data_IF_406455351965
#
_entry.id   IF_406455351965
#
_cell.length_a   1.000
_cell.length_b   1.000
_cell.length_c   1.000
_cell.angle_alpha   90.00
_cell.angle_beta   90.00
_cell.angle_gamma   90.00
#
_symmetry.space_group_name_H-M   'P 1'
#
loop_
_entity.id
_entity.type
_entity.pdbx_description
1 polymer ?
#
# COMPACT_ATOMS: atom_id res chain seq x y z
N UNK A 1 21.25 -3.96 -10.65
CA UNK A 1 21.62 -5.11 -9.99
C UNK A 1 22.10 -6.06 -11.11
N UNK A 2 22.93 -6.99 -11.03
CA UNK A 2 23.86 -7.23 -12.05
C UNK A 2 23.81 -8.79 -12.26
N UNK A 3 23.00 -9.60 -10.79
CA UNK A 3 22.82 -10.82 -10.96
C UNK A 3 22.20 -11.32 -10.00
N UNK A 4 21.62 -12.85 -9.86
CA UNK A 4 20.77 -13.04 -9.15
C UNK A 4 21.05 -13.10 -7.71
N UNK A 5 20.55 -12.69 -6.22
CA UNK A 5 20.68 -12.07 -4.98
C UNK A 5 20.75 -13.84 -4.67
N UNK A 6 21.76 -14.45 -3.87
CA UNK A 6 22.09 -15.30 -3.15
C UNK A 6 21.21 -15.40 -2.08
N UNK A 7 20.74 -16.38 -1.82
CA UNK A 7 19.77 -16.90 -0.59
C UNK A 7 20.72 -16.11 0.70
N UNK A 8 21.61 -16.92 0.86
CA UNK A 8 22.45 -16.02 1.60
C UNK A 8 22.62 -14.56 2.37
N UNK A 9 22.86 -14.01 1.45
CA UNK A 9 23.15 -12.37 1.22
C UNK A 9 21.70 -12.13 1.32
N UNK A 10 20.09 -12.24 0.27
CA UNK A 10 19.30 -12.20 0.85
C UNK A 10 18.95 -11.97 2.77
N UNK A 11 19.13 -12.97 3.13
CA UNK A 11 18.85 -13.77 4.25
C UNK A 11 19.87 -12.29 5.53
N UNK A 12 21.15 -12.01 5.11
CA UNK A 12 21.80 -10.99 5.84
C UNK A 12 21.32 -9.77 5.64
N UNK A 13 20.84 -9.70 4.53
CA UNK A 13 20.19 -8.11 4.39
C UNK A 13 18.99 -7.99 5.43
N UNK A 14 18.03 -9.08 5.67
CA UNK A 14 16.71 -9.24 6.19
C UNK A 14 16.96 -9.32 7.55
N UNK A 15 18.19 -9.72 8.04
CA UNK A 15 18.35 -9.87 9.54
C UNK A 15 19.05 -8.70 9.91
N UNK A 16 20.14 -8.08 9.12
CA UNK A 16 20.51 -6.75 9.34
C UNK A 16 19.65 -5.83 9.46
N UNK A 17 18.61 -5.11 8.80
CA UNK A 17 17.47 -4.63 8.65
C UNK A 17 16.46 -4.99 9.53
N UNK A 18 16.24 -6.25 10.41
CA UNK A 18 15.65 -6.25 11.55
C UNK A 18 16.15 -5.93 12.90
N UNK A 19 17.73 -6.06 12.57
CA UNK A 19 18.73 -5.66 13.65
C UNK A 19 18.26 -4.03 13.95
N UNK A 20 18.44 -3.53 12.51
CA UNK A 20 18.22 -1.58 12.56
C UNK A 20 17.05 -1.23 12.91
N UNK A 21 15.83 -2.05 13.44
CA UNK A 21 14.41 -1.25 13.45
C UNK A 21 13.56 -2.13 14.20
N UNK A 22 13.80 -2.74 15.15
CA UNK A 22 13.61 -3.84 16.18
C UNK A 22 12.50 -4.59 15.95
N UNK A 23 12.15 -4.72 14.51
CA UNK A 23 11.32 -5.69 14.04
C UNK A 23 11.75 -6.87 14.16
N UNK A 24 10.53 -7.66 15.15
CA UNK A 24 10.81 -9.33 15.39
C UNK A 24 10.45 -9.91 14.31
N UNK A 25 9.72 -9.91 13.24
CA UNK A 25 9.15 -10.87 12.14
C UNK A 25 9.15 -10.51 10.80
N UNK A 26 9.89 -10.90 10.13
CA UNK A 26 9.59 -10.47 8.63
C UNK A 26 10.10 -11.42 7.72
N UNK A 27 9.28 -11.38 6.53
CA UNK A 27 9.47 -12.41 5.28
C UNK A 27 9.74 -11.37 4.18
N UNK A 28 10.30 -12.08 3.29
CA UNK A 28 11.30 -10.91 1.81
C UNK A 28 11.10 -12.13 0.66
N UNK A 29 10.72 -12.31 -0.19
CA UNK A 29 11.04 -12.68 -1.47
C UNK A 29 11.32 -11.75 -2.13
N UNK A 30 12.36 -12.23 -3.36
CA UNK A 30 13.03 -11.82 -4.20
C UNK A 30 13.13 -12.38 -5.69
N UNK A 31 12.15 -12.38 -6.48
CA UNK A 31 12.14 -12.89 -7.81
C UNK A 31 13.36 -11.65 -8.77
N UNK A 32 14.15 -12.68 -9.19
CA UNK A 32 15.28 -11.95 -10.35
C UNK A 32 15.99 -13.24 -11.13
N UNK A 33 16.26 -12.92 -12.51
CA UNK A 33 16.85 -13.73 -13.57
C UNK A 33 15.93 -15.31 -13.38
N UNK A 34 14.54 -15.28 -13.47
CA UNK A 34 13.90 -16.67 -13.45
C UNK A 34 13.85 -17.32 -12.20
N UNK A 35 14.58 -16.79 -10.83
CA UNK A 35 14.86 -17.45 -9.79
C UNK A 35 14.27 -16.77 -8.63
N UNK A 36 13.20 -17.38 -7.28
CA UNK A 36 13.02 -16.90 -6.49
C UNK A 36 13.44 -17.40 -4.90
N UNK A 37 14.30 -15.96 -4.33
CA UNK A 37 14.83 -16.43 -3.16
C UNK A 37 14.33 -15.71 -2.29
N UNK A 38 14.42 -16.64 -0.68
CA UNK A 38 13.26 -16.51 0.17
C UNK A 38 14.62 -16.02 1.37
N UNK A 39 13.51 -14.44 2.74
CA UNK A 39 14.38 -15.10 3.51
C UNK A 39 13.35 -14.42 4.89
N UNK A 40 13.56 -14.93 6.10
CA UNK A 40 12.85 -14.47 7.21
C UNK A 40 11.56 -15.64 7.31
N UNK A 41 9.99 -15.69 7.37
CA UNK A 41 9.28 -16.27 8.23
C UNK A 41 8.61 -16.74 6.94
N UNK A 42 8.83 -16.29 5.55
CA UNK A 42 8.79 -16.84 4.02
C UNK A 42 7.49 -17.35 3.65
N UNK A 43 7.16 -18.67 4.89
CA UNK A 43 6.03 -19.67 4.68
C UNK A 43 4.73 -19.25 5.59
N UNK A 44 4.97 -18.53 6.41
CA UNK A 44 3.66 -18.12 6.96
C UNK A 44 2.78 -16.69 6.37
N UNK A 45 1.85 -17.08 6.73
CA UNK A 45 0.80 -15.77 6.36
C UNK A 45 1.03 -14.61 7.05
N UNK A 46 1.27 -13.39 6.40
CA UNK A 46 0.55 -12.03 6.96
C UNK A 46 0.00 -11.28 6.46
N UNK A 47 -0.74 -10.61 7.11
CA UNK A 47 -1.92 -9.13 6.34
C UNK A 47 -1.20 -8.47 5.73
N UNK A 48 -1.69 -8.63 4.08
CA UNK A 48 -1.05 -7.66 3.70
C UNK A 48 -1.86 -6.28 3.08
N UNK A 49 -2.86 -5.87 3.54
CA UNK A 49 -3.52 -4.42 3.93
C UNK A 49 -3.68 -4.32 2.64
N UNK A 50 -3.42 -2.81 2.60
CA UNK A 50 -4.07 -2.17 1.32
C UNK A 50 -3.12 -2.89 0.01
N UNK A 51 -2.36 -4.00 -0.08
CA UNK A 51 -1.75 -4.76 -1.30
C UNK A 51 -2.99 -5.53 -2.02
N UNK A 52 -4.24 -5.74 -0.77
CA UNK A 52 -5.72 -6.14 -1.73
C UNK A 52 -6.15 -5.42 -2.42
N UNK A 53 -5.72 -4.39 -2.37
CA UNK A 53 -6.56 -3.14 -3.69
C UNK A 53 -6.27 -3.65 -5.01
N UNK A 54 -4.79 -3.88 -5.28
CA UNK A 54 -4.53 -4.63 -6.99
C UNK A 54 -5.06 -5.66 -7.28
N UNK A 55 -5.35 -6.59 -5.90
CA UNK A 55 -6.40 -7.79 -6.18
C UNK A 55 -7.75 -7.48 -6.51
N UNK A 56 -8.12 -6.87 -5.83
CA UNK A 56 -9.83 -6.02 -6.16
C UNK A 56 -9.97 -5.70 -7.49
N UNK A 57 -8.86 -4.34 -8.29
CA UNK A 57 -8.50 -3.93 -9.44
C UNK A 57 -8.33 -4.91 -10.53
N UNK A 58 -7.90 -6.43 -10.50
CA UNK A 58 -7.49 -7.02 -10.92
C UNK A 58 -8.86 -8.25 -11.02
N UNK A 59 -9.53 -8.31 -10.26
CA UNK A 59 -10.91 -9.05 -10.23
C UNK A 59 -12.12 -8.00 -10.56
N UNK A 60 -12.12 -6.91 -10.27
CA UNK A 60 -13.07 -6.13 -11.54
C UNK A 60 -12.65 -6.37 -13.50
N UNK A 61 -11.63 -5.72 -13.31
CA UNK A 61 -10.80 -6.27 -14.72
C UNK A 61 -11.48 -7.36 -15.12
N UNK A 62 -11.17 -8.76 -14.73
CA UNK A 62 -11.15 -10.55 -15.00
C UNK A 62 -12.23 -10.65 -15.16
N UNK A 63 -13.55 -9.80 -14.04
CA UNK A 63 -14.99 -10.13 -14.65
C UNK A 63 -15.75 -9.39 -15.82
N UNK A 64 -15.10 -8.13 -16.44
CA UNK A 64 -15.24 -7.50 -17.65
C UNK A 64 -15.81 -6.29 -16.84
N UNK A 65 -15.82 -6.01 -15.40
CA UNK A 65 -17.01 -4.95 -14.86
C UNK A 65 -16.36 -3.40 -14.63
N UNK A 66 -15.09 -3.25 -15.30
CA UNK A 66 -14.01 -2.34 -15.79
C UNK A 66 -14.91 -1.25 -16.59
N UNK A 67 -15.65 -0.07 -15.74
CA UNK A 67 -16.33 0.98 -16.69
C UNK A 67 -15.85 2.18 -16.28
N UNK A 68 -16.06 3.31 -16.52
CA UNK A 68 -15.40 4.87 -16.60
C UNK A 68 -15.72 5.02 -14.55
N UNK A 69 -16.67 4.18 -14.22
CA UNK A 69 -16.90 4.86 -12.81
C UNK A 69 -15.63 3.90 -12.06
N UNK A 70 -15.79 2.59 -12.67
CA UNK A 70 -14.78 1.51 -11.64
C UNK A 70 -13.31 2.28 -11.72
N UNK A 71 -13.44 2.20 -12.89
CA UNK A 71 -11.95 3.22 -13.11
C UNK A 71 -11.23 4.57 -12.16
N UNK A 72 -12.51 5.08 -11.70
CA UNK A 72 -12.56 6.31 -11.35
C UNK A 72 -12.18 5.50 -9.89
N UNK A 73 -13.46 5.23 -9.27
CA UNK A 73 -12.92 4.46 -8.11
C UNK A 73 -11.99 3.78 -7.80
N UNK A 74 -11.24 2.95 -8.64
CA UNK A 74 -9.87 2.02 -8.06
C UNK A 74 -8.45 2.72 -8.58
N UNK A 75 -8.72 4.30 -9.00
CA UNK A 75 -7.27 5.38 -8.85
C UNK A 75 -7.80 6.56 -8.18
N UNK A 76 -8.64 6.95 -7.26
CA UNK A 76 -8.92 7.30 -5.88
C UNK A 76 -9.21 8.66 -6.69
N UNK A 77 -9.96 8.63 -7.95
CA UNK A 77 -10.00 9.94 -8.85
C UNK A 77 -12.08 10.58 -8.62
N UNK A 78 -12.56 9.48 -8.02
CA UNK A 78 -14.07 9.62 -7.70
C UNK A 78 -14.40 10.58 -6.63
N UNK A 79 -13.36 11.39 -6.10
CA UNK A 79 -14.14 12.32 -5.12
C UNK A 79 -14.98 11.78 -3.65
N UNK A 80 -14.35 10.58 -3.48
CA UNK A 80 -14.90 10.35 -2.12
C UNK A 80 -13.91 10.19 -1.09
N UNK A 81 -14.24 10.57 -0.20
CA UNK A 81 -13.67 10.70 1.05
C UNK A 81 -13.12 9.28 1.84
N UNK A 82 -12.35 8.98 2.84
CA UNK A 82 -11.39 8.00 2.74
C UNK A 82 -12.14 6.41 3.24
N UNK A 83 -12.84 6.95 3.79
CA UNK A 83 -13.77 5.88 4.69
C UNK A 83 -15.19 5.69 4.35
N UNK A 84 -15.73 6.84 4.05
CA UNK A 84 -17.15 6.95 3.65
C UNK A 84 -17.44 7.47 1.81
N UNK A 85 -18.79 6.69 1.57
CA UNK A 85 -18.72 7.35 0.17
C UNK A 85 -19.10 8.86 -0.35
N UNK A 86 -19.03 9.48 0.29
CA UNK A 86 -19.31 11.19 0.49
C UNK A 86 -18.26 11.80 -0.18
N UNK A 87 -18.95 12.94 -1.18
CA UNK A 87 -17.73 13.68 -1.84
C UNK A 87 -16.93 14.32 -0.53
N UNK A 88 -15.58 14.39 -1.33
CA UNK A 88 -14.84 15.30 -0.54
C UNK A 88 -15.36 16.78 -0.25
N UNK A 89 -14.63 17.27 0.68
CA UNK A 89 -15.15 19.02 1.36
C UNK A 89 -14.86 19.94 -0.19
N UNK A 90 -15.82 20.69 -0.97
CA UNK A 90 -15.16 21.46 -1.64
C UNK A 90 -14.07 22.19 -2.20
N UNK A 91 -13.08 22.13 -0.95
CA UNK A 91 -11.84 22.56 -1.18
C UNK A 91 -10.97 21.72 -1.60
N UNK A 92 -11.52 20.19 -1.63
CA UNK A 92 -10.61 19.12 -2.04
C UNK A 92 -11.02 18.35 -3.48
N UNK A 93 -12.42 19.19 -4.02
CA UNK A 93 -13.08 18.41 -5.11
C UNK A 93 -12.08 18.47 -5.92
N UNK A 94 -11.63 16.96 -6.88
CA UNK A 94 -11.54 17.47 -8.43
C UNK A 94 -9.78 16.85 -7.84
N UNK A 95 -9.58 16.57 -6.39
CA UNK A 95 -8.16 16.48 -5.95
C UNK A 95 -8.02 14.38 -6.27
N UNK A 96 -7.44 14.05 -6.64
CA UNK A 96 -6.60 13.02 -5.79
C UNK A 96 -6.69 12.67 -4.23
N UNK A 97 -7.42 11.73 -3.93
CA UNK A 97 -7.03 11.27 -2.60
C UNK A 97 -7.82 9.62 -2.28
N UNK A 98 -6.77 9.36 -1.68
CA UNK A 98 -7.15 7.89 -1.22
C UNK A 98 -8.54 7.36 -0.63
N UNK A 99 -9.00 6.50 -1.34
CA UNK A 99 -10.76 6.22 -0.50
C UNK A 99 -10.37 4.61 -0.35
N UNK A 100 -10.69 4.34 0.90
CA UNK A 100 -11.24 2.75 1.26
C UNK A 100 -12.56 2.10 0.56
N UNK A 101 -13.15 3.82 0.69
CA UNK A 101 -14.92 3.83 0.32
C UNK A 101 -14.73 3.28 -1.04
N UNK A 102 -14.08 4.20 -1.96
CA UNK A 102 -14.23 3.42 -3.43
C UNK A 102 -14.07 2.33 -3.77
N UNK A 103 -12.97 1.41 -3.03
CA UNK A 103 -12.89 0.39 -3.61
C UNK A 103 -13.99 -0.49 -2.81
N UNK A 104 -14.81 0.00 -1.72
CA UNK A 104 -15.80 -1.01 -1.56
C UNK A 104 -16.99 -0.95 -2.46
N UNK A 105 -16.62 0.34 -2.99
CA UNK A 105 -17.68 0.45 -3.99
C UNK A 105 -17.57 -0.25 -5.26
N UNK A 106 -16.84 -0.07 -5.54
CA UNK A 106 -16.11 -0.83 -7.03
C UNK A 106 -16.60 -2.65 -6.87
N UNK A 107 -16.10 -3.06 -5.94
CA UNK A 107 -16.66 -4.39 -5.43
C UNK A 107 -17.94 -4.83 -5.12
N UNK A 108 -19.23 -3.49 -4.88
CA UNK A 108 -20.35 -3.81 -4.78
C UNK A 108 -20.97 -4.27 -5.91
N UNK A 109 -20.13 -4.36 -7.25
CA UNK A 109 -20.63 -4.89 -8.29
C UNK A 109 -20.73 -6.39 -8.26
N UNK A 110 -20.26 -7.52 -7.33
CA UNK A 110 -20.17 -8.51 -7.32
C UNK A 110 -21.33 -9.18 -6.63
N UNK A 111 -22.23 -8.26 -5.64
CA UNK A 111 -23.47 -8.39 -5.08
C UNK A 111 -23.16 -9.27 -3.96
N UNK A 112 -22.09 -9.12 -2.92
CA UNK A 112 -21.94 -9.85 -2.11
C UNK A 112 -20.95 -10.89 -2.30
N UNK A 113 -20.41 -11.20 -3.33
CA UNK A 113 -20.18 -12.28 -3.96
C UNK A 113 -18.20 -11.81 -4.04
N UNK A 114 -18.05 -10.69 -3.16
CA UNK A 114 -17.01 -9.99 -4.25
C UNK A 114 -15.67 -11.42 -3.34
N UNK A 115 -15.84 -11.87 -2.11
CA UNK A 115 -14.48 -12.75 -1.74
C UNK A 115 -14.05 -14.80 -2.73
N UNK A 116 -16.08 -14.33 -3.30
CA UNK A 116 -15.79 -16.23 -3.88
C UNK A 116 -15.29 -15.22 -5.54
N UNK A 117 -15.54 -14.22 -5.65
CA UNK A 117 -15.03 -13.73 -7.48
C UNK A 117 -13.49 -13.26 -7.22
N UNK A 118 -12.83 -12.70 -6.74
CA UNK A 118 -11.39 -12.63 -5.87
C UNK A 118 -11.05 -14.09 -5.97
N UNK A 119 -11.38 -15.17 -5.28
CA UNK A 119 -10.47 -16.59 -4.69
C UNK A 119 -11.13 -17.44 -6.30
N UNK A 120 -11.85 -17.22 -7.27
CA UNK A 120 -12.36 -17.64 -8.61
C UNK A 120 -11.61 -17.23 -9.52
N UNK A 121 -11.75 -15.64 -9.97
CA UNK A 121 -10.87 -15.11 -11.18
C UNK A 121 -9.23 -14.74 -10.80
N UNK A 122 -9.05 -15.03 -9.51
CA UNK A 122 -7.28 -14.24 -9.14
C UNK A 122 -6.53 -15.23 -8.48
N UNK A 123 -6.88 -15.93 -7.27
CA UNK A 123 -6.53 -16.72 -6.54
C UNK A 123 -5.88 -18.34 -7.13
N UNK A 124 -7.11 -18.95 -7.52
CA UNK A 124 -6.97 -20.27 -7.79
C UNK A 124 -6.12 -20.25 -9.47
N UNK A 125 -6.86 -19.19 -10.27
CA UNK A 125 -5.97 -19.41 -11.39
C UNK A 125 -4.47 -19.04 -11.49
N UNK A 126 -3.70 -18.57 -10.05
CA UNK A 126 -2.18 -18.57 -10.00
C UNK A 126 -2.06 -19.50 -9.20
N UNK A 127 -3.08 -20.15 -8.49
CA UNK A 127 -2.17 -21.43 -7.08
C UNK A 127 -1.98 -20.70 -6.54
N UNK A 128 -2.45 -19.50 -5.77
CA UNK A 128 -2.52 -18.88 -4.58
C UNK A 128 -2.83 -19.48 -3.14
N UNK A 129 -2.33 -20.48 -3.01
CA UNK A 129 -2.85 -20.93 -1.96
C UNK A 129 -3.13 -20.81 -0.79
N UNK A 130 -1.79 -19.74 -0.10
CA UNK A 130 -1.69 -19.20 1.43
C UNK A 130 -2.18 -17.83 1.05
N UNK A 131 -2.74 -17.29 -0.24
CA UNK A 131 -3.69 -16.23 0.23
C UNK A 131 -5.17 -15.89 0.35
N UNK A 132 -5.63 -15.09 1.21
CA UNK A 132 -7.20 -15.37 1.32
C UNK A 132 -7.57 -14.53 2.18
N UNK A 133 -8.60 -14.29 2.63
CA UNK A 133 -9.42 -13.82 3.62
C UNK A 133 -9.84 -14.05 4.87
N UNK A 134 -10.01 -15.09 5.14
CA UNK A 134 -10.00 -15.97 6.46
C UNK A 134 -8.72 -15.73 7.30
N UNK A 135 -9.12 -15.63 8.62
CA UNK A 135 -7.34 -15.42 9.41
C UNK A 135 -6.70 -17.27 9.35
N UNK A 136 -5.70 -17.39 8.78
CA UNK A 136 -4.92 -18.47 8.83
C UNK A 136 -4.44 -18.82 10.82
N UNK A 137 -4.57 -20.35 10.62
CA UNK A 137 -4.42 -21.03 11.89
C UNK A 137 -3.07 -20.46 12.24
N UNK A 138 -2.14 -20.37 11.49
CA UNK A 138 -0.11 -20.46 11.29
C UNK A 138 -0.44 -18.81 10.87
N UNK A 139 -0.51 -18.09 11.13
CA UNK A 139 -0.78 -16.08 10.96
C UNK A 139 -0.03 -15.71 11.32
N UNK A 140 1.17 -14.84 11.23
CA UNK A 140 1.66 -13.89 11.98
C UNK A 140 0.71 -12.64 13.26
N UNK A 141 1.11 -12.50 14.07
CA UNK A 141 0.10 -11.66 14.33
C UNK A 141 1.16 -10.46 14.32
N UNK A 142 0.49 -8.99 14.51
CA UNK A 142 1.20 -7.63 13.88
C UNK A 142 0.87 -7.33 15.31
N UNK A 143 2.18 -6.67 15.93
CA UNK A 143 2.39 -6.14 16.52
C UNK A 143 2.33 -4.03 16.61
N UNK A 144 1.64 -3.50 17.71
CA UNK A 144 1.80 -2.21 17.75
C UNK A 144 2.81 -1.48 19.31
N UNK A 145 2.80 -0.62 19.60
CA UNK A 145 3.67 0.10 20.05
C UNK A 145 3.02 -0.36 21.89
N UNK A 146 4.04 -1.75 22.26
CA UNK A 146 3.82 -1.63 23.58
C UNK A 146 2.38 -2.78 23.88
N UNK A 147 2.07 -3.72 22.62
CA UNK A 147 0.99 -4.84 22.66
C UNK A 147 0.90 -5.68 20.88
N UNK A 148 0.61 -6.47 21.28
CA UNK A 148 0.72 -7.83 20.29
C UNK A 148 -1.04 -7.59 19.85
N UNK A 149 -1.87 -7.41 18.32
CA UNK A 149 -2.84 -7.36 18.20
C UNK A 149 -3.25 -8.74 18.26
N UNK A 150 -4.20 -9.17 19.01
CA UNK A 150 -4.47 -10.44 19.43
C UNK A 150 -5.89 -10.86 18.82
N UNK A 151 -6.46 -9.82 18.44
CA UNK A 151 -7.68 -10.24 17.48
C UNK A 151 -7.39 -9.68 16.01
N UNK A 152 -6.76 -10.11 15.00
CA UNK A 152 -6.59 -9.77 13.38
C UNK A 152 -7.74 -9.60 12.42
N UNK A 153 -9.15 -9.89 12.98
CA UNK A 153 -9.97 -9.74 12.52
C UNK A 153 -10.13 -8.42 11.47
N UNK A 154 -11.10 -9.04 10.20
CA UNK A 154 -10.94 -7.52 9.18
C UNK A 154 -12.69 -7.56 9.06
N UNK A 155 -12.87 -6.39 9.05
CA UNK A 155 -14.87 -6.55 9.04
C UNK A 155 -15.00 -6.60 7.65
N UNK A 156 -15.75 -7.36 7.01
CA UNK A 156 -16.34 -8.33 5.80
C UNK A 156 -16.26 -6.94 4.61
N UNK A 157 -16.89 -5.81 5.02
CA UNK A 157 -17.07 -4.61 4.31
C UNK A 157 -16.04 -4.16 3.99
N UNK A 158 -15.42 -4.45 4.38
CA UNK A 158 -13.65 -3.42 4.27
C UNK A 158 -13.02 -4.13 3.35
N UNK A 159 -12.93 -5.49 3.04
CA UNK A 159 -12.25 -6.46 2.44
C UNK A 159 -11.52 -6.20 1.25
N UNK A 160 -12.08 -5.36 0.46
CA UNK A 160 -12.15 -4.57 -1.15
C UNK A 160 -10.43 -3.94 -0.96
N UNK A 161 -10.47 -3.08 0.58
CA UNK A 161 -9.41 -2.07 0.42
C UNK A 161 -8.09 -2.58 1.15
N UNK A 162 -8.58 -4.11 2.22
CA UNK A 162 -7.21 -4.25 2.74
C UNK A 162 -7.28 -5.75 3.49
N UNK A 163 -7.95 -6.24 2.99
CA UNK A 163 -8.56 -7.73 4.12
C UNK A 163 -7.71 -9.29 3.74
N UNK A 164 -7.02 -8.93 2.60
CA UNK A 164 -6.52 -10.33 2.56
C UNK A 164 -4.83 -10.45 3.46
N UNK A 165 -5.10 -12.05 3.59
CA UNK A 165 -3.75 -12.48 4.48
C UNK A 165 -2.66 -13.31 2.90
N UNK A 166 -1.47 -13.23 3.35
CA UNK A 166 -1.21 -13.92 1.69
C UNK A 166 0.74 -14.28 2.70
N UNK A 167 1.58 -14.66 1.80
CA UNK A 167 2.78 -15.76 1.84
C UNK A 167 3.58 -14.39 0.68
N UNK A 168 4.72 -14.06 1.11
CA UNK A 168 5.87 -13.53 0.45
C UNK A 168 5.58 -14.41 -1.47
N UNK A 169 6.02 -15.67 -1.34
CA UNK A 169 6.07 -16.51 -2.23
C UNK A 169 4.25 -16.35 -3.33
N UNK A 170 3.34 -16.17 -2.80
CA UNK A 170 1.87 -16.19 -3.28
C UNK A 170 2.30 -14.85 -4.00
N UNK A 171 2.76 -13.74 -3.27
CA UNK A 171 3.11 -12.36 -3.71
C UNK A 171 3.72 -12.05 -4.63
N UNK A 172 4.86 -12.73 -5.26
CA UNK A 172 5.68 -12.89 -5.73
C UNK A 172 4.70 -13.34 -6.86
N UNK A 173 4.41 -14.65 -7.10
CA UNK A 173 3.84 -15.28 -8.42
C UNK A 173 2.61 -14.16 -9.03
N UNK A 174 1.57 -13.39 -8.06
CA UNK A 174 1.03 -12.06 -8.24
C UNK A 174 1.73 -11.21 -8.61
N UNK A 175 2.74 -11.00 -8.56
CA UNK A 175 3.25 -10.09 -8.92
C UNK A 175 4.25 -10.16 -10.43
N UNK A 176 4.72 -11.66 -10.59
CA UNK A 176 4.69 -11.83 -12.07
C UNK A 176 3.87 -12.22 -13.17
N UNK A 177 2.84 -12.49 -12.44
CA UNK A 177 1.37 -12.69 -13.75
C UNK A 177 1.32 -10.81 -13.76
N UNK A 178 1.76 -9.38 -13.28
CA UNK A 178 1.54 -8.40 -13.62
C UNK A 178 2.29 -7.90 -14.56
N UNK A 179 3.26 -8.80 -14.37
CA UNK A 179 4.71 -8.17 -15.33
C UNK A 179 4.44 -8.68 -16.88
N UNK A 180 3.16 -9.80 -17.28
CA UNK A 180 2.97 -10.18 -18.14
C UNK A 180 2.04 -9.78 -18.73
N UNK A 181 0.43 -10.09 -18.73
CA UNK A 181 -0.65 -9.89 -19.26
C UNK A 181 -1.62 -9.11 -18.87
N UNK A 182 -1.38 -8.32 -17.67
CA UNK A 182 -2.13 -7.62 -17.37
C UNK A 182 -1.65 -6.09 -17.34
N UNK A 183 -0.92 -5.44 -18.18
CA UNK A 183 -0.43 -4.23 -18.53
C UNK A 183 -1.53 -2.71 -18.54
N UNK A 184 -2.76 -3.24 -19.18
CA UNK A 184 -3.61 -2.57 -18.84
C UNK A 184 -4.01 -2.05 -17.52
N UNK A 185 -3.98 -2.37 -16.65
CA UNK A 185 -3.99 -2.03 -15.03
C UNK A 185 -3.10 -0.77 -14.73
N UNK A 186 -2.22 -0.86 -15.09
CA UNK A 186 -0.74 -0.30 -15.31
C UNK A 186 -1.21 1.20 -15.57
N UNK A 187 -1.69 1.34 -16.79
CA UNK A 187 -1.76 2.59 -17.31
C UNK A 187 -2.29 4.02 -16.16
N UNK A 188 -1.19 5.05 -16.05
CA UNK A 188 -1.61 6.02 -15.18
C UNK A 188 -2.95 6.91 -15.64
N UNK A 189 -3.85 6.92 -14.42
CA UNK A 189 -5.13 7.69 -14.37
C UNK A 189 -4.89 8.80 -13.80
N UNK A 190 -4.22 8.80 -12.67
CA UNK A 190 -3.86 10.19 -12.05
C UNK A 190 -2.22 10.61 -11.56
N UNK A 191 -1.95 11.70 -11.22
CA UNK A 191 -0.84 12.12 -10.43
C UNK A 191 -0.93 12.85 -9.42
N UNK A 192 -0.37 11.98 -8.49
CA UNK A 192 -0.25 12.42 -7.39
C UNK A 192 1.10 12.27 -6.18
N UNK A 193 1.62 13.18 -5.20
CA UNK A 193 2.43 12.86 -4.44
C UNK A 193 3.87 12.96 -5.30
N UNK A 194 4.52 13.29 -6.51
CA UNK A 194 5.08 13.33 -7.39
C UNK A 194 4.95 11.99 -7.83
N UNK A 195 4.12 11.26 -7.99
CA UNK A 195 4.28 9.92 -8.77
C UNK A 195 3.12 9.34 -9.65
N UNK A 196 2.53 8.62 -10.40
CA UNK A 196 1.65 8.46 -11.13
C UNK A 196 0.67 7.12 -10.39
N UNK A 197 -0.84 7.11 -10.36
CA UNK A 197 -1.84 6.02 -9.79
C UNK A 197 -2.02 5.56 -10.97
N UNK A 198 -2.46 4.08 -11.02
CA UNK A 198 -3.20 3.59 -11.87
C UNK A 198 -4.62 3.09 -11.23
N UNK A 199 -4.55 1.80 -11.31
CA UNK A 199 -5.54 0.70 -11.07
C UNK A 199 -5.04 -0.29 -9.56
N UNK A 200 -5.35 0.38 -8.40
CA UNK A 200 -4.49 -0.41 -7.64
C UNK A 200 -2.82 -0.46 -7.10
N UNK A 201 -1.91 0.37 -8.11
CA UNK A 201 -0.88 0.40 -8.37
C UNK A 201 -0.17 2.25 -8.36
N UNK A 202 1.22 1.97 -7.65
CA UNK A 202 1.64 3.27 -8.01
C UNK A 202 2.75 2.92 -8.94
N UNK A 203 2.99 4.23 -10.19
CA UNK A 203 3.14 3.90 -11.36
C UNK A 203 4.91 4.69 -11.36
N UNK A 204 5.95 4.71 -11.24
CA UNK A 204 7.33 5.40 -11.29
C UNK A 204 8.43 4.69 -11.78
N UNK A 205 8.46 5.66 -12.70
CA UNK A 205 10.22 5.42 -14.00
C UNK A 205 10.38 4.04 -13.73
N UNK A 206 9.32 3.23 -14.64
CA UNK A 206 9.70 1.81 -14.61
C UNK A 206 9.23 0.71 -13.42
N UNK A 207 8.91 1.33 -12.33
CA UNK A 207 8.76 0.71 -11.25
C UNK A 207 6.87 0.56 -11.24
N UNK A 208 6.51 -0.78 -10.78
CA UNK A 208 4.92 -0.73 -10.29
C UNK A 208 5.42 -0.96 -8.60
N UNK A 209 4.43 -0.06 -7.73
CA UNK A 209 4.48 -0.99 -6.31
C UNK A 209 3.06 -0.48 -5.83
N UNK A 210 2.75 -1.29 -4.79
CA UNK A 210 1.83 -0.87 -3.65
C UNK A 210 2.26 -1.44 -2.10
N UNK A 211 2.17 -0.60 -1.52
CA UNK A 211 2.37 -0.58 0.42
C UNK A 211 0.82 -1.27 0.91
N UNK A 212 1.09 -1.66 1.83
CA UNK A 212 0.27 -1.76 3.28
C UNK A 212 0.75 -1.67 4.30
N UNK A 213 -0.62 -0.84 5.18
CA UNK A 213 -0.55 -1.03 6.61
C UNK A 213 -1.69 -1.34 7.39
N UNK A 214 -2.03 -1.97 8.05
CA UNK A 214 -3.04 -2.22 9.00
C UNK A 214 -2.32 -3.12 10.27
N UNK A 215 -3.08 -2.72 11.27
CA UNK A 215 -3.08 -3.71 12.53
C UNK A 215 -1.87 -4.10 12.76
N UNK A 216 -0.68 -3.56 12.94
CA UNK A 216 0.75 -3.48 13.49
C UNK A 216 1.61 -4.12 12.71
N UNK A 217 0.86 -4.30 11.09
CA UNK A 217 1.50 -5.05 9.57
C UNK A 217 2.20 -4.05 8.78
N UNK A 218 3.19 -3.83 8.10
CA UNK A 218 3.22 -3.36 6.99
C UNK A 218 3.86 -4.44 6.09
N UNK A 219 3.59 -3.69 4.58
CA UNK A 219 3.93 -4.94 3.72
C UNK A 219 4.17 -4.26 2.14
N UNK A 220 5.12 -4.43 1.71
CA UNK A 220 5.26 -3.87 0.02
C UNK A 220 5.45 -4.89 -1.37
N UNK A 221 4.55 -5.10 -2.34
CA UNK A 221 4.90 -5.45 -3.43
C UNK A 221 5.58 -4.66 -4.56
N UNK A 222 6.62 -4.81 -5.01
CA UNK A 222 7.52 -4.22 -5.74
C UNK A 222 7.90 -4.78 -7.07
N UNK A 223 7.33 -4.50 -8.08
CA UNK A 223 7.66 -5.10 -9.61
C UNK A 223 8.89 -3.94 -10.33
N UNK A 224 9.70 -4.36 -10.98
CA UNK A 224 10.12 -3.92 -12.30
C UNK A 224 9.93 -4.70 -13.15
N UNK A 225 8.39 -4.57 -13.89
CA UNK A 225 7.67 -5.31 -15.32
C UNK A 225 8.92 -5.75 -16.47
N UNK A 226 9.78 -4.59 -17.33
CA UNK A 226 10.52 -4.85 -18.25
C UNK A 226 11.57 -5.72 -17.42
N UNK A 227 11.90 -6.39 -16.42
CA UNK A 227 13.14 -7.30 -15.94
C UNK A 227 12.84 -8.33 -15.32
N UNK A 228 10.90 -8.41 -15.24
CA UNK A 228 10.54 -9.43 -14.55
C UNK A 228 11.27 -9.91 -12.97
N UNK A 229 11.39 -8.61 -12.29
CA UNK A 229 11.39 -8.51 -10.71
C UNK A 229 10.49 -8.19 -10.33
N UNK A 230 10.21 -8.91 -9.29
CA UNK A 230 9.57 -8.58 -8.33
C UNK A 230 9.87 -9.02 -6.65
N UNK A 231 9.88 -7.78 -5.71
CA UNK A 231 9.92 -7.87 -4.21
C UNK A 231 8.69 -8.00 -3.35
N UNK A 232 8.65 -8.87 -2.88
CA UNK A 232 7.27 -8.64 -1.75
C UNK A 232 8.15 -8.87 -0.36
N UNK A 233 7.56 -7.96 0.68
CA UNK A 233 7.99 -7.69 1.43
C UNK A 233 7.05 -7.43 2.65
N UNK A 234 7.17 -8.31 3.66
CA UNK A 234 5.83 -8.60 5.31
C UNK A 234 6.81 -8.73 6.20
N UNK A 235 5.99 -7.47 6.90
CA UNK A 235 6.54 -7.47 8.61
C UNK A 235 5.07 -7.36 9.53
N UNK A 236 5.32 -7.75 10.75
CA UNK A 236 4.26 -7.66 11.64
C UNK A 236 4.68 -6.36 12.59
N UNK A 237 5.20 -5.64 12.08
CA UNK A 237 5.31 -4.59 12.73
C UNK A 237 4.95 -2.79 12.72
N UNK A 238 4.26 -1.91 13.26
CA UNK A 238 3.76 -0.58 13.09
C UNK A 238 5.44 0.06 12.28
N UNK A 239 6.70 -0.37 13.04
CA UNK A 239 7.97 -0.05 12.45
C UNK A 239 8.57 -0.88 11.05
N UNK A 240 7.46 -1.61 10.52
CA UNK A 240 7.63 -2.48 9.50
C UNK A 240 8.05 -1.39 8.02
N UNK A 241 7.92 -0.49 7.80
CA UNK A 241 8.48 0.44 6.79
C UNK A 241 9.77 0.58 6.81
N UNK A 242 10.20 0.83 7.97
CA UNK A 242 12.01 1.01 8.40
C UNK A 242 12.71 -0.23 7.52
N UNK A 243 12.02 -1.10 8.09
CA UNK A 243 12.62 -2.53 7.53
C UNK A 243 12.86 -2.43 6.17
N UNK A 244 11.50 -2.53 5.44
CA UNK A 244 11.79 -2.44 4.21
C UNK A 244 12.21 -2.01 3.32
N UNK A 245 11.98 -0.94 3.67
CA UNK A 245 12.84 1.41 3.17
C UNK A 245 14.69 0.23 2.88
N UNK A 246 14.85 -0.42 4.15
CA UNK A 246 16.47 -1.05 4.22
C UNK A 246 16.46 -1.64 3.36
N UNK A 247 15.44 -2.74 3.00
CA UNK A 247 15.84 -4.04 2.57
C UNK A 247 15.86 -3.74 0.91
N UNK A 248 14.84 -2.57 0.61
CA UNK A 248 14.48 -1.97 -0.87
C UNK A 248 15.87 -1.42 -1.30
N UNK A 249 16.25 -0.79 -0.22
CA UNK A 249 17.94 0.34 -0.38
C UNK A 249 19.02 -0.97 -0.83
N UNK A 250 19.46 -2.15 0.05
CA UNK A 250 20.25 -2.28 0.13
C UNK A 250 20.43 -3.81 -0.92
N UNK A 251 18.91 -4.25 -1.55
CA UNK A 251 19.01 -4.57 -2.95
C UNK A 251 19.08 -3.47 -4.10
N UNK A 252 19.28 -2.04 -3.98
CA UNK A 252 19.53 -1.23 -5.14
C UNK A 252 18.11 -1.14 -5.96
N UNK A 253 16.86 -1.49 -5.50
CA UNK A 253 15.49 -1.75 -5.91
C UNK A 253 14.38 -0.17 -5.34
N UNK A 254 15.26 0.63 -5.10
CA UNK A 254 15.09 2.36 -4.55
C UNK A 254 14.50 2.79 -5.91
N UNK A 255 13.14 2.98 -5.91
CA UNK A 255 12.64 3.93 -7.33
C UNK A 255 13.08 5.27 -7.08
N UNK A 256 13.61 5.55 -8.23
CA UNK A 256 13.98 7.63 -7.98
C UNK A 256 12.81 8.28 -7.37
N UNK A 257 13.71 8.94 -6.56
CA UNK A 257 12.98 9.58 -5.72
C UNK A 257 12.41 10.64 -6.53
N UNK A 258 11.19 11.05 -7.02
CA UNK A 258 10.41 12.17 -7.39
C UNK A 258 10.38 13.07 -6.38
N UNK A 259 11.76 13.88 -6.37
CA UNK A 259 11.49 15.44 -5.77
C UNK A 259 10.46 16.40 -6.70
N UNK A 260 9.82 16.73 -6.64
CA UNK A 260 8.99 17.79 -7.61
C UNK A 260 8.77 18.73 -6.20
N UNK A 261 8.84 20.01 -6.35
CA UNK A 261 8.70 21.18 -5.80
C UNK A 261 7.26 20.94 -5.11
N UNK A 262 6.67 21.39 -4.36
CA UNK A 262 5.17 21.91 -3.76
C UNK A 262 4.66 22.70 -4.77
N UNK A 263 3.68 22.60 -5.19
CA UNK A 263 2.88 23.18 -6.28
C UNK A 263 2.09 24.41 -5.45
N UNK A 264 2.51 24.84 -4.33
CA UNK A 264 2.30 25.55 -3.38
C UNK A 264 2.90 25.72 -2.39
N UNK A 265 3.22 26.95 -1.87
CA UNK A 265 4.14 27.23 -0.55
C UNK A 265 3.30 26.25 0.87
N UNK A 266 4.19 25.71 1.21
CA UNK A 266 3.86 24.52 2.38
C UNK A 266 3.16 26.30 3.60
N UNK A 267 1.98 25.71 4.04
CA UNK A 267 1.49 26.37 5.04
C UNK A 267 1.30 25.89 6.21
N UNK A 268 1.96 26.86 7.44
CA UNK A 268 1.50 25.86 8.82
C UNK A 268 0.51 26.27 9.06
N UNK A 269 0.16 25.20 9.89
CA UNK A 269 -1.64 24.87 10.31
C UNK A 269 -2.09 23.44 10.91
N UNK A 270 -3.41 23.21 10.92
CA UNK A 270 -4.12 22.10 11.41
C UNK A 270 -4.66 21.51 10.16
N UNK A 271 -4.83 20.53 9.51
CA UNK A 271 -5.49 19.99 8.25
C UNK A 271 -5.87 18.88 8.72
N UNK A 272 -7.34 18.20 8.34
CA UNK A 272 -8.39 17.64 8.51
C UNK A 272 -9.43 17.15 8.23
N UNK A 273 -9.51 15.69 8.33
CA UNK A 273 -10.70 15.16 7.78
C UNK A 273 -11.22 13.71 7.92
N UNK A 274 -12.24 13.70 8.66
CA UNK A 274 -12.72 12.09 8.86
C UNK A 274 -12.12 11.34 10.05
N UNK A 275 -11.42 12.29 10.97
CA UNK A 275 -10.17 11.62 11.55
C UNK A 275 -8.74 11.30 11.30
N UNK A 276 -8.31 11.79 10.23
CA UNK A 276 -7.51 11.93 9.57
C UNK A 276 -6.63 13.50 9.95
N UNK A 277 -5.77 13.44 10.53
CA UNK A 277 -5.07 14.63 10.80
C UNK A 277 -3.79 14.83 10.68
N UNK A 278 -3.78 16.03 10.75
CA UNK A 278 -2.03 16.83 10.11
C UNK A 278 -1.68 18.03 11.00
N UNK A 279 -0.66 18.21 11.37
CA UNK A 279 -0.26 19.86 12.37
C UNK A 279 1.48 20.26 11.22
N UNK A 280 1.28 20.79 10.21
CA UNK A 280 2.34 21.10 9.73
C UNK A 280 2.64 22.55 10.84
N UNK A 281 4.15 22.77 10.91
CA UNK A 281 4.71 23.38 12.07
C UNK A 281 6.26 23.07 11.88
N UNK A 282 6.64 24.68 11.56
CA UNK A 282 8.61 24.40 12.06
C UNK A 282 8.91 23.58 10.88
N UNK A 283 8.56 23.20 10.02
CA UNK A 283 9.16 22.26 8.55
C UNK A 283 9.21 20.91 8.74
N UNK A 284 8.22 20.65 9.90
CA UNK A 284 7.72 19.15 10.06
C UNK A 284 6.19 18.94 10.53
N UNK A 285 6.29 17.56 10.07
CA UNK A 285 4.38 17.46 9.45
C UNK A 285 4.12 16.06 11.10
N UNK A 286 3.13 16.35 11.75
CA UNK A 286 2.87 15.70 13.17
C UNK A 286 1.25 15.12 12.26
N UNK A 287 1.23 13.71 12.11
CA UNK A 287 0.30 12.92 11.61
C UNK A 287 -0.65 12.07 12.02
N UNK A 288 -1.49 11.92 12.17
CA UNK A 288 -2.43 11.04 13.24
C UNK A 288 -3.60 10.03 12.08
N UNK A 289 -3.54 8.83 11.95
CA UNK A 289 -4.48 8.23 10.97
C UNK A 289 -5.29 6.93 11.91
N UNK A 290 -6.66 6.93 11.98
CA UNK A 290 -7.12 5.69 12.15
C UNK A 290 -6.74 4.40 12.10
N UNK A 291 -6.44 3.61 13.02
CA UNK A 291 -6.00 2.38 12.36
C UNK A 291 -7.69 1.60 11.95
N UNK A 292 -7.56 0.74 10.99
CA UNK A 292 -8.98 0.53 10.63
C UNK A 292 -9.32 -1.06 11.22
N UNK A 293 -8.06 -1.61 11.81
CA UNK A 293 -8.30 -2.99 12.74
C UNK A 293 -8.64 -2.63 14.52
N UNK A 294 -8.03 -1.99 15.00
CA UNK A 294 -7.85 -1.42 16.30
C UNK A 294 -8.22 0.01 16.72
N UNK A 295 -8.93 0.43 15.65
CA UNK A 295 -9.66 2.16 16.38
C UNK A 295 -8.47 3.24 16.51
N UNK A 296 -7.12 2.50 16.79
CA UNK A 296 -6.30 3.18 17.87
C UNK A 296 -5.63 4.23 16.74
N UNK A 297 -5.78 5.58 17.02
CA UNK A 297 -4.45 6.52 16.26
C UNK A 297 -2.89 6.64 15.92
N UNK A 298 -2.74 6.06 15.00
CA UNK A 298 -0.93 6.10 15.33
C UNK A 298 -0.35 7.20 14.83
N UNK A 299 0.09 8.05 15.75
CA UNK A 299 1.04 9.45 16.15
C UNK A 299 1.92 9.30 15.36
N UNK A 300 2.86 10.29 13.89
CA UNK A 300 3.95 9.96 13.61
C UNK A 300 4.85 11.67 13.12
N UNK A 301 5.49 11.57 13.45
CA UNK A 301 5.96 12.97 12.82
C UNK A 301 7.62 12.70 12.26
N UNK A 302 7.22 13.52 11.29
CA UNK A 302 8.53 13.92 10.07
C UNK A 302 9.05 15.31 9.51
N UNK A 303 9.92 15.40 9.31
CA UNK A 303 10.13 16.69 8.11
C UNK A 303 9.56 16.46 7.06
N UNK A 304 9.09 17.63 6.49
CA UNK A 304 8.49 18.17 5.94
C UNK A 304 9.49 18.30 4.18
N UNK A 305 8.86 17.44 4.00
CA UNK A 305 9.86 16.87 2.13
C UNK A 305 9.00 17.07 1.28
N UNK A 306 8.90 17.93 0.03
CA UNK A 306 7.91 17.74 -1.28
C UNK A 306 8.82 16.30 -1.79
N UNK A 307 7.61 15.67 -2.35
CA UNK A 307 7.90 14.52 -3.41
C UNK A 307 7.41 13.24 -2.55
N UNK A 308 7.85 12.29 -2.87
CA UNK A 308 7.27 11.17 -2.45
C UNK A 308 8.70 9.84 -2.61
N UNK A 309 8.98 9.29 -1.76
CA UNK A 309 9.80 8.05 -2.09
C UNK A 309 9.39 6.72 -1.65
N UNK A 310 9.84 5.73 -2.03
CA UNK A 310 9.08 4.29 -1.38
C UNK A 310 9.13 4.55 0.19
N UNK A 311 7.95 3.71 0.80
CA UNK A 311 7.75 3.89 2.01
C UNK A 311 8.11 5.11 2.71
N UNK A 312 8.67 6.22 2.72
CA UNK A 312 8.42 7.60 3.18
C UNK A 312 7.06 8.16 3.03
N UNK A 313 6.70 8.56 4.06
CA UNK A 313 5.44 9.55 4.31
C UNK A 313 5.53 10.90 3.44
N UNK A 314 4.49 10.87 2.27
CA UNK A 314 4.18 12.12 1.68
C UNK A 314 3.35 13.41 1.61
N UNK A 315 3.82 14.24 1.43
CA UNK A 315 2.89 15.53 1.57
C UNK A 315 3.22 15.94 0.23
N UNK A 316 2.65 16.66 -0.15
CA UNK A 316 2.12 18.04 -1.21
C UNK A 316 1.13 18.95 -0.69
N UNK A 317 0.94 20.36 -1.26
CA UNK A 317 0.19 21.31 -1.15
C UNK A 317 -0.72 21.57 -2.39
N UNK A 318 -1.40 20.74 -3.00
CA UNK A 318 -2.06 21.09 -4.52
C UNK A 318 -2.42 22.32 -4.72
N UNK A 319 -3.46 22.95 -3.24
CA UNK A 319 -3.73 24.48 -3.75
C UNK A 319 -4.21 24.91 -2.24
N UNK A 320 -3.90 26.49 -1.99
CA UNK A 320 -3.79 26.96 -1.05
C UNK A 320 -5.27 26.55 0.04
N UNK A 321 -4.90 26.54 1.23
CA UNK A 321 -5.46 25.78 2.00
C UNK A 321 -6.08 24.31 2.56
N UNK A 322 -5.03 23.18 1.50
CA UNK A 322 -5.34 21.68 1.35
C UNK A 322 -3.87 21.65 1.35
N UNK A 323 -3.72 20.36 2.11
CA UNK A 323 -2.82 19.71 2.34
C UNK A 323 -2.84 17.80 1.73
N UNK A 324 -2.43 17.16 0.76
CA UNK A 324 -2.50 16.07 0.87
C UNK A 324 -1.32 15.54 1.78
N UNK A 325 -1.52 14.52 2.53
CA UNK A 325 -0.87 14.14 3.97
C UNK A 325 -1.22 12.45 3.95
N UNK A 326 -0.13 11.71 3.88
CA UNK A 326 -0.22 10.11 4.45
C UNK A 326 -1.24 9.76 3.07
N UNK A 327 -1.41 10.58 1.97
CA UNK A 327 -2.42 9.70 0.80
C UNK A 327 -4.04 10.31 1.09
N UNK A 328 -4.54 11.44 2.13
CA UNK A 328 -5.50 11.78 1.98
C UNK A 328 -5.46 13.37 1.92
N UNK A 329 -6.52 14.11 1.08
CA UNK A 329 -6.52 15.30 0.83
C UNK A 329 -7.41 15.71 2.03
N UNK A 330 -6.75 16.69 2.45
CA UNK A 330 -7.14 17.57 4.06
C UNK A 330 -7.04 19.18 3.74
N UNK A 331 -8.62 19.14 4.01
CA UNK A 331 -8.79 20.70 4.25
C UNK A 331 -8.25 21.39 5.53
N UNK A 332 -7.72 22.58 5.54
CA UNK A 332 -7.60 23.59 6.73
C UNK A 332 -8.53 23.85 7.47
N UNK A 333 -8.45 23.12 8.35
CA UNK A 333 -9.60 23.68 10.26
C UNK A 333 -9.20 24.96 10.94
N UNK A 334 -8.04 25.16 10.81
CA UNK A 334 -7.78 26.27 11.36
C UNK A 334 -7.40 27.83 10.80
N UNK A 335 -8.25 28.74 11.41
CA UNK A 335 -8.52 29.93 10.38
C UNK A 335 -8.05 31.22 11.01
#
# INVERSE_FOLDING_TARGET
MESAVPQGRLAEIVRDAQTRTDVSRAAVALHVDGRTTFAGEHRRPFRIASITKSFTATAVSLAGLLDDRRRALLSHTAGYRPERPDPLPPECAGLWSYSNAGYREAASAFEGEYSAAVRELVLEPLGLRHTGFETPDDAVLGTLPGDVVADPSYAVERRPGGGLWSTVGDLVEYGLAHCGDWADLHEPVASALGAHYALGWWVRDGFLDHEGSVGGFQSLLLLVPERTVALAALTNSWRGSALIHHVVEDLGLAPPSAQAPFEVEAVDGRYELDGFAAVVADGSVTESEPDPVTGTGLERRYPLRPGATLMTWRSDFPRPGVARIGWVALPRVDR
#
